data_IF_365889602699
#
_entry.id   IF_365889602699
#
_cell.length_a   1.000
_cell.length_b   1.000
_cell.length_c   1.000
_cell.angle_alpha   90.00
_cell.angle_beta   90.00
_cell.angle_gamma   90.00
#
_symmetry.space_group_name_H-M   'P 1'
#
loop_
_entity.id
_entity.type
_entity.pdbx_description
1 polymer ?
#
# COMPACT_ATOMS: atom_id res chain seq x y z
N UNK A 1 36.86 -6.85 6.81
CA UNK A 1 35.77 -7.86 7.24
C UNK A 1 34.44 -7.31 6.90
N UNK A 2 34.13 -8.23 5.83
CA UNK A 2 32.31 -8.38 5.69
C UNK A 2 31.95 -9.00 6.94
N UNK A 3 30.92 -8.11 7.47
CA UNK A 3 29.77 -8.90 7.89
C UNK A 3 28.36 -8.49 6.83
N UNK A 4 28.16 -9.36 6.39
CA UNK A 4 27.09 -9.26 5.81
C UNK A 4 25.38 -9.32 7.36
N UNK A 5 24.39 -8.85 6.58
CA UNK A 5 23.15 -9.01 6.99
C UNK A 5 22.41 -7.72 7.77
N UNK A 6 21.40 -7.55 7.17
CA UNK A 6 20.03 -6.98 7.19
C UNK A 6 18.98 -6.79 5.93
N UNK A 7 19.74 -8.13 5.44
CA UNK A 7 18.10 -8.38 4.01
C UNK A 7 16.64 -7.91 4.47
N UNK A 8 16.44 -7.67 5.52
CA UNK A 8 15.29 -7.56 6.69
C UNK A 8 15.36 -6.36 7.02
N UNK A 9 15.94 -5.12 6.07
CA UNK A 9 15.31 -3.73 6.66
C UNK A 9 13.68 -3.46 6.37
N UNK A 10 12.57 -4.42 7.39
CA UNK A 10 11.66 -3.85 7.56
C UNK A 10 11.07 -2.17 6.54
N UNK A 11 10.24 -3.32 5.83
CA UNK A 11 8.84 -2.23 5.08
C UNK A 11 9.06 -0.99 5.87
N UNK A 12 9.74 -0.06 4.96
CA UNK A 12 10.16 1.24 5.29
C UNK A 12 9.13 2.21 5.55
N UNK A 13 8.18 2.02 6.77
CA UNK A 13 7.58 3.14 7.46
C UNK A 13 8.26 4.07 8.29
N UNK A 14 9.16 4.75 7.73
CA UNK A 14 9.26 5.68 8.55
C UNK A 14 7.84 6.78 9.31
N UNK A 15 8.22 6.50 10.53
CA UNK A 15 7.26 7.18 11.52
C UNK A 15 7.30 8.29 12.20
N UNK A 16 8.38 9.29 11.55
CA UNK A 16 8.64 10.66 11.36
C UNK A 16 9.62 11.18 10.27
N UNK A 17 8.68 11.59 9.58
CA UNK A 17 9.45 12.68 7.95
C UNK A 17 9.02 13.98 8.28
N UNK A 18 10.13 14.81 8.22
CA UNK A 18 9.64 15.85 8.11
C UNK A 18 9.09 16.60 6.80
N UNK A 19 8.33 15.82 6.16
CA UNK A 19 7.61 16.42 4.84
C UNK A 19 6.02 16.06 5.20
N UNK A 20 5.60 17.12 4.99
CA UNK A 20 4.02 16.90 4.65
C UNK A 20 3.30 15.83 4.10
N UNK A 21 2.13 15.07 4.81
CA UNK A 21 1.28 14.44 3.92
C UNK A 21 0.12 14.59 3.64
N UNK A 22 0.27 14.49 2.20
CA UNK A 22 -0.75 15.52 1.36
C UNK A 22 -2.16 14.17 1.47
N UNK A 23 -2.12 13.13 1.60
CA UNK A 23 -2.80 11.95 1.25
C UNK A 23 -2.66 10.34 1.82
N UNK A 24 -3.26 10.01 1.76
CA UNK A 24 -3.02 7.90 2.41
C UNK A 24 -4.08 7.07 1.12
N UNK A 25 -3.55 6.35 0.70
CA UNK A 25 -3.92 5.38 -0.76
C UNK A 25 -4.60 4.65 0.60
N UNK A 26 -5.60 4.53 0.12
CA UNK A 26 -6.42 2.82 1.03
C UNK A 26 -5.57 1.46 0.72
N UNK A 27 -6.08 0.38 2.08
CA UNK A 27 -5.21 -0.11 2.08
C UNK A 27 -5.85 -1.51 0.73
N UNK A 28 -7.01 -1.28 0.26
CA UNK A 28 -7.34 -2.71 -0.69
C UNK A 28 -6.76 -1.40 -2.29
N UNK A 29 -6.16 -1.11 -2.08
CA UNK A 29 -5.57 -0.59 -3.76
C UNK A 29 -3.94 -0.92 -3.42
N UNK A 30 -3.58 -1.68 -2.61
CA UNK A 30 -2.14 -2.16 -2.02
C UNK A 30 -1.86 -3.28 -3.25
N UNK A 31 -2.69 -4.31 -3.24
CA UNK A 31 -2.24 -5.09 -4.80
C UNK A 31 -1.90 -4.27 -5.57
N UNK A 32 -2.63 -3.29 -6.37
CA UNK A 32 -2.91 -2.26 -7.64
C UNK A 32 -1.20 -1.87 -7.60
N UNK A 33 -1.23 -1.04 -6.74
CA UNK A 33 0.45 -0.63 -6.20
C UNK A 33 1.33 -1.41 -6.19
N UNK A 34 1.26 -2.54 -5.77
CA UNK A 34 2.42 -3.36 -5.62
C UNK A 34 3.08 -3.89 -6.72
N UNK A 35 1.80 -4.08 -7.86
CA UNK A 35 2.34 -4.02 -9.23
C UNK A 35 3.21 -3.34 -10.32
N UNK A 36 3.11 -2.13 -10.03
CA UNK A 36 3.60 -1.03 -10.69
C UNK A 36 4.98 -1.43 -11.13
N UNK A 37 5.48 -0.49 -12.33
CA UNK A 37 6.83 -0.72 -12.66
C UNK A 37 6.97 0.48 -13.16
N UNK A 38 8.52 1.28 -12.79
CA UNK A 38 9.15 2.62 -13.58
C UNK A 38 8.35 2.54 -14.84
N UNK A 39 7.77 3.83 -15.24
CA UNK A 39 7.38 4.20 -16.21
C UNK A 39 5.66 4.04 -16.12
N UNK A 40 5.22 3.85 -15.51
CA UNK A 40 3.61 3.15 -15.36
C UNK A 40 3.01 4.76 -14.50
N UNK A 41 1.70 4.98 -15.62
CA UNK A 41 0.99 6.25 -15.01
C UNK A 41 0.34 5.99 -14.13
N UNK A 42 -0.25 6.68 -12.77
CA UNK A 42 -1.10 6.44 -12.21
C UNK A 42 -1.84 7.48 -11.73
N UNK A 43 -3.09 7.68 -11.30
CA UNK A 43 -3.97 8.44 -10.83
C UNK A 43 -4.54 8.25 -9.37
N UNK A 44 -4.26 8.94 -8.82
CA UNK A 44 -5.24 8.82 -7.48
C UNK A 44 -6.86 9.66 -7.56
N UNK A 45 -8.06 9.35 -6.83
CA UNK A 45 -9.12 9.06 -7.10
C UNK A 45 -9.29 9.96 -5.53
N UNK A 46 -10.12 10.75 -5.02
CA UNK A 46 -10.81 10.77 -3.80
C UNK A 46 -11.65 9.65 -3.55
N UNK A 47 -11.48 9.34 -2.19
CA UNK A 47 -12.70 8.09 -1.79
C UNK A 47 -12.79 8.86 -0.35
N UNK A 48 -14.06 8.44 -0.26
CA UNK A 48 -14.46 8.53 1.01
C UNK A 48 -14.46 7.53 2.45
N UNK A 49 -14.40 7.64 3.63
CA UNK A 49 -14.03 6.72 4.68
C UNK A 49 -14.82 5.38 4.38
N UNK A 50 -16.55 5.79 4.23
CA UNK A 50 -17.05 4.39 3.82
C UNK A 50 -16.67 3.59 2.93
N UNK A 51 -16.48 4.46 1.72
CA UNK A 51 -16.03 3.80 0.02
C UNK A 51 -15.18 3.26 0.62
N UNK A 52 -13.71 3.46 1.23
CA UNK A 52 -12.36 3.05 1.25
C UNK A 52 -12.67 1.29 2.20
N UNK A 53 -13.92 1.22 3.34
CA UNK A 53 -14.06 0.41 4.34
C UNK A 53 -14.98 -0.60 3.29
N UNK A 54 -15.81 0.00 2.35
CA UNK A 54 -16.41 -1.07 1.56
C UNK A 54 -15.44 -1.63 0.56
N UNK A 55 -14.86 -1.09 0.15
CA UNK A 55 -13.14 -1.68 -0.75
C UNK A 55 -12.55 -2.97 0.18
N UNK A 56 -12.54 -2.62 1.16
CA UNK A 56 -11.28 -3.27 2.22
C UNK A 56 -11.95 -4.64 2.59
N UNK A 57 -14.00 -4.21 2.70
CA UNK A 57 -14.81 -5.53 3.16
C UNK A 57 -15.01 -6.88 1.49
N UNK A 58 -15.09 -6.18 0.72
CA UNK A 58 -15.19 -6.79 -0.88
C UNK A 58 -13.73 -7.51 -1.38
N UNK A 59 -12.34 -6.61 -1.02
CA UNK A 59 -10.94 -7.62 -0.92
C UNK A 59 -10.88 -8.71 -0.22
N UNK A 60 -11.37 -8.41 1.03
CA UNK A 60 -11.82 -9.91 2.16
C UNK A 60 -11.97 -10.75 1.41
N UNK A 61 -13.76 -10.54 0.81
CA UNK A 61 -14.41 -11.53 0.26
C UNK A 61 -14.02 -12.08 -0.58
N UNK A 62 -13.04 -11.61 -1.39
CA UNK A 62 -12.90 -12.27 -2.91
C UNK A 62 -11.70 -13.25 -2.50
N UNK A 63 -11.09 -12.61 -1.15
CA UNK A 63 -10.01 -13.53 -0.76
C UNK A 63 -9.98 -14.84 -0.57
N UNK A 64 -11.21 -15.27 0.69
CA UNK A 64 -11.97 -15.71 1.08
C UNK A 64 -12.24 -16.79 0.12
N UNK A 65 -13.02 -16.50 -1.24
CA UNK A 65 -13.16 -17.23 -2.52
C UNK A 65 -12.02 -18.17 -2.71
N UNK A 66 -10.94 -17.85 -2.27
CA UNK A 66 -9.78 -18.35 -3.05
C UNK A 66 -9.28 -19.74 -2.03
N UNK A 67 -9.72 -19.23 -1.06
CA UNK A 67 -9.13 -20.69 0.11
C UNK A 67 -10.11 -21.82 0.39
#
# INVERSE_FOLDING_TARGET
TLASSSAASDVYKRQAGGYPLVATVVSASMPIAAQLVPGDELDFKEVTLERARQMRLSLAAALETLR
#
